data_IF_480035978421
#
_entry.id   IF_480035978421
#
_cell.length_a   1.000
_cell.length_b   1.000
_cell.length_c   1.000
_cell.angle_alpha   90.00
_cell.angle_beta   90.00
_cell.angle_gamma   90.00
#
_symmetry.space_group_name_H-M   'P 1'
#
loop_
_entity.id
_entity.type
_entity.pdbx_description
1 polymer ?
#
# COMPACT_ATOMS: atom_id res chain seq x y z
N UNK A 1 16.65 1.37 -18.11
CA UNK A 1 16.72 1.83 -16.63
C UNK A 1 17.41 0.76 -16.70
N UNK A 2 18.78 1.24 -15.49
CA UNK A 2 19.35 0.74 -14.76
C UNK A 2 19.21 -0.30 -13.34
N UNK A 3 19.49 -1.73 -13.51
CA UNK A 3 18.76 -2.50 -12.94
C UNK A 3 18.26 -2.77 -11.65
N UNK A 4 19.36 -1.83 -11.22
CA UNK A 4 19.05 -1.59 -9.34
C UNK A 4 17.62 -0.38 -9.18
N UNK A 5 17.25 0.07 -10.18
CA UNK A 5 16.38 0.84 -10.32
C UNK A 5 14.89 0.55 -11.09
N UNK A 6 15.21 -0.97 -11.65
CA UNK A 6 13.99 -2.28 -12.13
C UNK A 6 13.83 -2.70 -11.13
N UNK A 7 14.17 -3.28 -9.84
CA UNK A 7 14.20 -3.88 -9.11
C UNK A 7 13.84 -3.52 -8.35
N UNK A 8 13.94 -2.10 -7.90
CA UNK A 8 12.90 -1.10 -6.71
C UNK A 8 11.56 -1.06 -7.47
N UNK A 9 11.22 -0.67 -8.45
CA UNK A 9 9.98 -0.26 -9.32
C UNK A 9 9.10 -1.74 -9.11
N UNK A 10 9.68 -2.87 -9.38
CA UNK A 10 8.77 -4.39 -9.03
C UNK A 10 8.88 -4.92 -8.03
N UNK A 11 9.51 -4.46 -7.02
CA UNK A 11 9.34 -4.44 -5.63
C UNK A 11 8.07 -3.67 -4.98
N UNK A 12 7.79 -2.33 -5.89
CA UNK A 12 7.25 -1.31 -5.22
C UNK A 12 5.84 -1.94 -5.90
N UNK A 13 5.71 -2.16 -7.11
CA UNK A 13 4.50 -2.70 -7.94
C UNK A 13 3.98 -4.26 -7.26
N UNK A 14 4.62 -4.88 -6.77
CA UNK A 14 3.97 -5.65 -5.87
C UNK A 14 4.04 -5.36 -4.61
N UNK A 15 4.56 -4.73 -4.32
CA UNK A 15 4.27 -3.99 -2.39
C UNK A 15 2.86 -3.24 -2.84
N UNK A 16 2.47 -2.67 -3.65
CA UNK A 16 0.98 -2.04 -4.02
C UNK A 16 -0.27 -3.44 -4.32
N UNK A 17 0.30 -3.91 -4.90
CA UNK A 17 -0.79 -5.13 -5.25
C UNK A 17 -0.63 -6.22 -3.92
N UNK A 18 -0.47 -6.45 -3.27
CA UNK A 18 -0.22 -6.82 -1.86
C UNK A 18 -1.45 -6.07 -0.68
N UNK A 19 -1.19 -4.83 -1.03
CA UNK A 19 -1.70 -3.87 -0.07
C UNK A 19 -2.88 -3.92 -0.45
N UNK A 20 -3.34 -3.34 -1.37
CA UNK A 20 -4.92 -4.32 -2.13
C UNK A 20 -5.79 -5.30 -1.71
N UNK A 21 -5.12 -6.57 -1.47
CA UNK A 21 -5.44 -7.51 -0.45
C UNK A 21 -5.61 -6.87 0.71
N UNK A 22 -4.57 -6.37 1.35
CA UNK A 22 -4.34 -6.21 3.01
C UNK A 22 -5.73 -5.44 3.32
N UNK A 23 -5.80 -4.28 2.17
CA UNK A 23 -6.91 -3.38 3.05
C UNK A 23 -8.50 -3.85 2.74
N UNK A 24 -8.73 -4.65 1.60
CA UNK A 24 -9.91 -5.29 1.24
C UNK A 24 -10.31 -6.65 2.69
N UNK A 25 -8.97 -6.57 3.41
CA UNK A 25 -9.56 -8.07 4.20
C UNK A 25 -9.64 -7.29 5.54
N UNK A 26 -8.97 -6.31 5.64
CA UNK A 26 -9.45 -5.43 7.01
C UNK A 26 -10.72 -4.52 6.82
N UNK A 27 -11.11 -4.15 5.63
CA UNK A 27 -12.68 -3.71 5.34
C UNK A 27 -13.60 -4.60 5.84
N UNK A 28 -13.46 -6.09 5.08
CA UNK A 28 -14.19 -7.14 5.26
C UNK A 28 -14.17 -7.37 7.08
N UNK A 29 -12.65 -7.39 8.12
CA UNK A 29 -12.83 -7.61 9.19
C UNK A 29 -13.42 -6.68 10.39
N UNK A 30 -13.50 -5.30 10.03
CA UNK A 30 -14.08 -3.99 10.64
C UNK A 30 -15.34 -3.94 10.78
N UNK A 31 -16.05 -3.75 12.07
CA UNK A 31 -17.28 -3.45 12.15
C UNK A 31 -17.65 -2.29 11.50
N UNK A 32 -16.83 -1.13 12.30
CA UNK A 32 -16.95 0.09 11.71
C UNK A 32 -17.55 0.71 10.64
N UNK A 33 -18.43 0.81 9.86
CA UNK A 33 -18.54 1.53 8.83
C UNK A 33 -17.52 2.74 8.36
N UNK A 34 -17.08 3.17 8.74
CA UNK A 34 -16.40 4.35 8.36
C UNK A 34 -14.51 4.09 8.15
N UNK A 35 -14.13 3.32 8.90
CA UNK A 35 -13.06 2.81 8.98
C UNK A 35 -13.43 1.53 7.49
N UNK A 36 -14.50 0.64 7.56
CA UNK A 36 -14.71 -0.14 6.36
C UNK A 36 -14.33 0.82 4.92
N UNK A 37 -15.18 2.03 5.05
CA UNK A 37 -15.40 2.56 3.63
C UNK A 37 -13.86 3.39 3.34
N UNK A 38 -13.15 3.75 4.66
CA UNK A 38 -11.21 4.18 4.21
C UNK A 38 -10.92 2.87 3.58
N UNK A 39 -10.66 1.53 4.77
CA UNK A 39 -10.01 0.91 4.09
C UNK A 39 -10.03 0.18 2.53
N UNK A 40 -11.47 0.51 2.39
CA UNK A 40 -11.61 -0.05 0.80
C UNK A 40 -11.25 1.50 -0.21
N UNK A 41 -11.20 2.07 0.35
CA UNK A 41 -11.21 4.12 -1.07
C UNK A 41 -9.30 3.40 -0.68
N UNK A 42 -8.39 3.52 0.29
CA UNK A 42 -7.25 3.41 0.32
C UNK A 42 -6.89 1.62 -0.33
N UNK A 43 -7.66 0.40 -0.82
CA UNK A 43 -7.43 -0.31 -1.46
C UNK A 43 -7.57 -0.07 -3.05
N UNK A 44 -8.32 1.28 -3.55
CA UNK A 44 -8.46 1.34 -4.73
C UNK A 44 -7.12 2.26 -5.34
N UNK A 45 -7.05 2.90 -4.54
CA UNK A 45 -5.74 3.68 -4.52
C UNK A 45 -4.78 2.95 -5.10
N UNK A 46 -4.33 1.82 -4.33
CA UNK A 46 -3.02 1.23 -4.43
C UNK A 46 -3.37 0.26 -5.63
N UNK A 47 -4.53 -0.56 -6.56
CA UNK A 47 -4.86 -0.71 -7.24
C UNK A 47 -4.36 0.32 -8.52
N UNK A 48 -4.42 1.99 -8.23
CA UNK A 48 -4.20 2.61 -8.86
C UNK A 48 -2.53 2.92 -9.24
N UNK A 49 -2.11 2.81 -7.96
CA UNK A 49 -0.50 2.76 -7.69
C UNK A 49 0.29 1.79 -8.89
N UNK A 50 -0.18 0.19 -7.96
CA UNK A 50 0.64 -1.10 -9.03
C UNK A 50 0.19 -0.42 -10.74
N UNK A 51 -1.19 -0.31 -11.33
CA UNK A 51 -1.06 0.23 -12.61
C UNK A 51 -0.61 0.61 -13.16
N UNK A 52 0.21 2.30 -12.16
CA UNK A 52 0.69 3.47 -12.68
C UNK A 52 2.47 2.53 -12.73
N UNK A 53 2.83 1.62 -11.80
CA UNK A 53 4.15 1.15 -11.45
C UNK A 53 3.96 0.12 -12.53
N UNK A 54 3.05 -0.56 -12.99
CA UNK A 54 3.38 -1.77 -14.30
C UNK A 54 3.92 -0.91 -15.78
N UNK A 55 3.24 0.30 -15.99
CA UNK A 55 3.74 1.23 -17.19
C UNK A 55 5.42 1.46 -16.89
N UNK A 56 5.88 1.08 -15.92
CA UNK A 56 7.33 1.77 -15.88
C UNK A 56 8.27 0.20 -15.84
N UNK A 57 7.21 -1.12 -15.02
CA UNK A 57 8.41 -2.13 -14.98
C UNK A 57 7.78 -3.02 -16.41
N UNK A 58 6.58 -3.01 -16.95
CA UNK A 58 6.27 -4.04 -18.02
C UNK A 58 5.77 -5.20 -17.43
N UNK A 59 5.95 -5.62 -16.27
CA UNK A 59 5.74 -6.86 -15.17
C UNK A 59 4.45 -6.71 -15.12
N UNK A 60 3.70 -8.01 -15.72
CA UNK A 60 2.38 -9.05 -15.04
C UNK A 60 2.95 -9.76 -13.54
N UNK A 61 2.93 -8.95 -12.86
CA UNK A 61 2.02 -9.33 -11.33
C UNK A 61 1.31 -9.36 -10.74
N UNK A 62 1.22 -11.09 -10.31
CA UNK A 62 0.12 -11.03 -9.29
C UNK A 62 0.06 -10.85 -7.66
N UNK A 63 -0.75 -10.48 -6.72
CA UNK A 63 -1.08 -9.92 -5.39
C UNK A 63 -0.72 -11.30 -4.52
N UNK A 64 0.49 -10.83 -3.56
CA UNK A 64 -0.05 -12.50 -2.80
C UNK A 64 -0.18 -12.12 -1.64
N UNK A 65 -1.03 -13.29 -0.92
CA UNK A 65 -2.46 -13.21 -0.10
C UNK A 65 -1.45 -13.44 1.55
N UNK A 66 0.03 -13.67 1.19
CA UNK A 66 0.36 -14.07 2.79
C UNK A 66 0.39 -12.73 3.86
N UNK A 67 0.85 -11.50 3.10
CA UNK A 67 0.93 -10.36 4.08
C UNK A 67 -0.35 -10.24 4.45
N UNK A 68 -1.62 -10.32 3.92
CA UNK A 68 -3.06 -9.67 4.00
C UNK A 68 -3.43 -10.94 5.29
N UNK A 69 -3.15 -12.16 5.26
CA UNK A 69 -3.46 -12.90 6.27
C UNK A 69 -2.96 -13.03 7.36
N UNK A 70 -1.26 -12.59 7.54
CA UNK A 70 -1.08 -11.87 8.60
C UNK A 70 -1.24 -10.93 9.82
N UNK A 71 -1.69 -9.79 8.58
CA UNK A 71 -1.97 -8.46 9.37
C UNK A 71 -3.48 -8.71 9.56
N UNK A 72 -4.23 -9.49 9.01
CA UNK A 72 -5.74 -9.41 9.31
C UNK A 72 -5.78 -10.29 10.42
N UNK A 73 -4.66 -11.15 11.23
CA UNK A 73 -4.64 -11.73 12.55
C UNK A 73 -4.24 -10.85 13.41
N UNK A 74 -3.23 -10.21 13.20
CA UNK A 74 -2.33 -9.12 13.91
C UNK A 74 -3.67 -8.01 14.46
N UNK A 75 -4.48 -8.10 13.38
CA UNK A 75 -5.81 -6.95 13.74
C UNK A 75 -6.86 -7.64 14.55
N UNK A 76 -7.12 -9.17 14.30
CA UNK A 76 -7.72 -9.54 15.70
C UNK A 76 -7.31 -10.12 17.08
N UNK A 77 -5.66 -10.15 16.66
CA UNK A 77 -5.19 -10.77 18.43
C UNK A 77 -4.45 -9.56 18.85
N UNK A 78 -4.22 -8.77 17.71
CA UNK A 78 -3.21 -7.34 18.65
C UNK A 78 -4.11 -6.11 19.17
N UNK A 79 -5.45 -6.15 18.55
CA UNK A 79 -6.13 -5.20 17.98
C UNK A 79 -5.72 -4.14 17.00
N UNK A 80 -6.67 -3.19 16.93
CA UNK A 80 -7.15 -1.97 15.75
C UNK A 80 -5.91 -1.27 15.68
N UNK A 81 -5.52 -0.45 17.02
CA UNK A 81 -4.33 0.12 17.46
C UNK A 81 -3.16 -0.32 16.92
N UNK A 82 -2.49 -1.01 17.24
CA UNK A 82 -1.45 -1.67 16.77
C UNK A 82 -0.96 -2.04 15.31
N UNK A 83 -2.45 -2.47 14.51
CA UNK A 83 -2.20 -3.09 13.39
C UNK A 83 -2.22 -1.72 12.23
N UNK A 84 -2.96 -0.13 12.63
CA UNK A 84 -3.18 0.51 12.26
C UNK A 84 -1.75 1.44 12.24
N UNK A 85 -0.86 1.53 13.47
CA UNK A 85 0.22 1.99 13.47
C UNK A 85 1.38 1.13 12.52
N UNK A 86 0.91 -0.25 12.55
CA UNK A 86 1.80 -0.90 11.64
C UNK A 86 1.87 -0.40 10.06
N UNK A 87 0.46 -0.19 9.74
CA UNK A 87 0.05 -0.18 8.12
C UNK A 87 0.98 1.54 8.01
N UNK A 88 0.31 2.59 8.69
CA UNK A 88 0.96 3.77 8.79
C UNK A 88 2.30 4.00 8.67
N UNK A 89 3.49 3.02 9.27
CA UNK A 89 4.98 3.28 9.37
C UNK A 89 4.94 2.08 7.45
N UNK A 90 4.30 1.31 7.34
CA UNK A 90 4.31 0.90 5.88
C UNK A 90 4.68 1.64 5.13
N UNK A 91 3.14 2.74 4.57
CA UNK A 91 2.93 3.73 3.74
C UNK A 91 4.48 5.25 4.13
N UNK A 92 4.51 5.49 5.31
CA UNK A 92 5.38 6.23 5.47
C UNK A 92 6.61 5.91 5.14
N UNK A 93 7.15 4.40 4.75
CA UNK A 93 8.43 3.69 4.36
C UNK A 93 8.07 3.40 2.20
N UNK A 94 6.67 3.75 2.24
CA UNK A 94 6.69 3.82 1.18
C UNK A 94 7.00 5.03 0.32
N UNK A 95 6.85 6.14 0.99
CA UNK A 95 6.63 7.54 0.90
C UNK A 95 8.59 7.91 0.91
N UNK A 96 8.97 7.20 1.65
CA UNK A 96 10.81 7.19 1.69
C UNK A 96 11.45 6.34 0.85
N UNK A 97 10.86 4.85 0.40
CA UNK A 97 11.53 4.35 -0.80
C UNK A 97 11.14 5.14 -2.03
N UNK A 98 10.08 5.56 -2.43
CA UNK A 98 9.50 6.31 -3.91
C UNK A 98 10.19 7.11 -4.18
N UNK A 99 10.80 8.36 -3.10
CA UNK A 99 11.00 9.51 -2.99
C UNK A 99 11.92 9.67 -4.23
N UNK A 100 13.29 8.60 -3.90
CA UNK A 100 14.21 8.12 -5.13
C UNK A 100 14.07 7.84 -6.34
N UNK A 101 13.04 7.84 -6.37
CA UNK A 101 12.41 7.44 -8.11
C UNK A 101 11.80 8.49 -8.35
N UNK A 102 11.12 9.46 -7.95
CA UNK A 102 10.45 10.71 -8.55
C UNK A 102 11.43 11.28 -9.79
N UNK A 103 12.42 11.65 -9.77
CA UNK A 103 13.68 12.39 -10.11
C UNK A 103 13.54 11.52 -11.97
N UNK A 104 12.94 10.41 -12.01
CA UNK A 104 13.29 9.38 -13.40
C UNK A 104 12.01 9.42 -13.47
N UNK A 105 10.82 8.82 -13.06
CA UNK A 105 9.44 8.41 -13.05
C UNK A 105 8.41 9.81 -12.02
N UNK A 106 8.56 10.73 -12.91
CA UNK A 106 7.67 11.60 -12.51
C UNK A 106 6.32 11.66 -11.86
N UNK A 107 5.66 10.33 -12.61
CA UNK A 107 4.36 9.85 -11.65
C UNK A 107 3.88 9.24 -10.70
N UNK A 108 4.97 8.75 -10.25
CA UNK A 108 5.52 8.18 -8.75
C UNK A 108 5.30 9.61 -7.58
N UNK A 109 5.40 10.67 -7.86
CA UNK A 109 5.02 11.92 -7.18
C UNK A 109 3.44 11.75 -6.45
N UNK A 110 2.51 11.33 -7.67
CA UNK A 110 1.41 10.96 -6.90
C UNK A 110 0.69 10.27 -6.33
N UNK A 111 1.67 9.24 -6.22
CA UNK A 111 1.72 7.76 -5.26
C UNK A 111 2.24 8.25 -4.10
N UNK A 112 3.56 8.87 -3.94
CA UNK A 112 4.17 9.30 -2.89
C UNK A 112 3.11 10.46 -1.98
N UNK A 113 1.88 11.32 -2.69
CA UNK A 113 1.07 12.29 -2.23
C UNK A 113 0.00 11.15 -1.52
N UNK A 114 -0.69 10.61 -2.53
CA UNK A 114 -1.47 9.26 -1.38
C UNK A 114 -1.29 8.41 -0.78
N UNK A 115 -0.37 8.03 -1.03
CA UNK A 115 0.26 7.76 0.60
C UNK A 115 0.48 7.94 1.95
N UNK A 116 1.30 9.22 1.50
CA UNK A 116 1.28 10.41 2.80
C UNK A 116 -0.36 10.75 3.19
N UNK A 117 -1.17 10.60 2.64
CA UNK A 117 -2.87 10.54 2.80
C UNK A 117 -2.94 9.60 3.90
N UNK A 118 -2.75 8.17 2.88
CA UNK A 118 -3.67 7.15 3.42
C UNK A 118 -2.72 7.25 5.05
N UNK A 119 -1.04 7.20 5.33
CA UNK A 119 -0.25 7.38 6.61
C UNK A 119 -1.30 7.83 7.59
N UNK A 120 -1.77 9.19 7.14
CA UNK A 120 -2.52 9.97 8.06
C UNK A 120 -4.09 10.09 8.13
N UNK A 121 -4.86 8.95 7.32
CA UNK A 121 -6.09 8.83 7.17
C UNK A 121 -5.79 7.26 8.49
N UNK A 122 -4.82 6.36 8.38
CA UNK A 122 -4.65 5.58 9.80
C UNK A 122 -4.39 5.88 10.78
N UNK A 123 -3.53 7.40 10.80
CA UNK A 123 -3.20 7.37 12.47
C UNK A 123 -4.27 8.16 13.00
N UNK A 124 -5.66 8.67 12.08
CA UNK A 124 -6.36 8.97 12.84
C UNK A 124 -7.88 8.29 13.02
N UNK A 125 -7.83 7.27 12.66
CA UNK A 125 -8.63 6.09 12.84
C UNK A 125 -8.36 5.43 14.03
#
# INVERSE_FOLDING_TARGET
MPAKKRVQLIKAQQGELDAVIVYRRLAEAVDDKTSKKTFLRIAADEGKHASILKKYTNETLQARNFKAIVVTNLYKILGSRFTLKLLEKGELKAVEGYSQLVSDFPSIGDIIRDEAIHANLLKKM
#
